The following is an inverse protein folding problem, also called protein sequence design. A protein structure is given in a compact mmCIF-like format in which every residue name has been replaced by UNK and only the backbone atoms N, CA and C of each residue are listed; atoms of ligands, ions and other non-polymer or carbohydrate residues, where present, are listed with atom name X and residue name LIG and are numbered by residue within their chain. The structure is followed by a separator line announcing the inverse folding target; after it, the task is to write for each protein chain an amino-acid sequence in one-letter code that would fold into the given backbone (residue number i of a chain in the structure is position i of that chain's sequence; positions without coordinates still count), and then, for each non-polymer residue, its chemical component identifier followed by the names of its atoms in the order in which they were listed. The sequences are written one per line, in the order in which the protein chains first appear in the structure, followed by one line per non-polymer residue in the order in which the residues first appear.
data_IF_911300344353
#
_entry.id   IF_911300344353
#
_cell.length_a   1.000
_cell.length_b   1.000
_cell.length_c   1.000
_cell.angle_alpha   90.00
_cell.angle_beta   90.00
_cell.angle_gamma   90.00
#
_symmetry.space_group_name_H-M   'P 1'
#
loop_
_entity.id
_entity.type
_entity.pdbx_description
1 polymer ?
#
# COMPACT_ATOMS: atom_id res chain seq x y z
N UNK A 1 -51.38 -9.19 5.48
CA UNK A 1 -50.02 -9.72 5.28
C UNK A 1 -49.58 -10.14 4.06
N UNK A 2 -48.22 -9.04 4.45
CA UNK A 2 -46.80 -9.99 3.09
C UNK A 2 -45.37 -10.55 4.25
N UNK A 3 -45.32 -11.08 4.83
CA UNK A 3 -44.17 -12.00 5.34
C UNK A 3 -42.87 -13.04 4.99
N UNK A 4 -43.31 -13.18 3.41
CA UNK A 4 -42.66 -14.59 3.29
C UNK A 4 -41.54 -14.09 1.90
N UNK A 5 -41.21 -13.26 1.77
CA UNK A 5 -40.53 -12.82 0.36
C UNK A 5 -38.99 -12.49 0.68
N UNK A 6 -38.75 -12.26 1.95
CA UNK A 6 -37.41 -11.80 2.83
C UNK A 6 -36.47 -12.94 3.30
N UNK A 7 -37.11 -13.65 3.61
CA UNK A 7 -36.63 -14.70 4.27
C UNK A 7 -36.48 -16.10 3.28
N UNK A 8 -36.78 -16.04 1.81
CA UNK A 8 -36.32 -17.12 0.94
C UNK A 8 -34.63 -16.43 0.35
N UNK A 9 -34.78 -15.24 0.31
CA UNK A 9 -33.40 -14.36 -0.25
C UNK A 9 -32.37 -14.93 0.30
N UNK A 10 -32.07 -14.65 1.79
CA UNK A 10 -31.10 -14.93 2.87
C UNK A 10 -30.68 -16.37 2.88
N UNK A 11 -31.54 -17.06 2.98
CA UNK A 11 -31.03 -18.64 2.59
C UNK A 11 -30.47 -18.97 1.54
N UNK A 12 -30.82 -18.49 0.12
CA UNK A 12 -30.18 -18.86 -1.20
C UNK A 12 -28.89 -18.00 -1.41
N UNK A 13 -28.57 -17.26 -0.43
CA UNK A 13 -27.32 -16.34 -0.06
C UNK A 13 -26.45 -17.17 0.54
N UNK A 14 -26.80 -17.57 1.90
CA UNK A 14 -26.00 -18.43 2.64
C UNK A 14 -25.48 -20.01 1.86
N UNK A 15 -26.18 -20.97 1.16
CA UNK A 15 -25.98 -21.63 0.36
C UNK A 15 -24.91 -21.27 -0.74
N UNK A 16 -25.33 -20.08 -1.64
CA UNK A 16 -24.09 -19.68 -2.53
C UNK A 16 -22.92 -19.69 -1.86
N UNK A 17 -23.14 -18.80 -1.02
CA UNK A 17 -21.68 -18.55 -0.05
C UNK A 17 -20.83 -19.69 0.63
N UNK A 18 -21.61 -20.53 0.79
CA UNK A 18 -21.34 -21.75 1.68
C UNK A 18 -20.67 -23.06 0.12
N UNK A 19 -20.80 -23.04 -0.69
CA UNK A 19 -20.70 -23.43 -1.91
C UNK A 19 -19.17 -22.87 -2.82
N UNK A 20 -19.69 -21.86 -2.93
CA UNK A 20 -18.41 -20.69 -3.62
C UNK A 20 -17.69 -19.78 -3.04
N UNK A 21 -17.36 -19.55 -1.38
CA UNK A 21 -17.01 -18.79 -0.39
C UNK A 21 -17.42 -17.31 -0.49
N UNK A 22 -17.47 -16.60 0.19
CA UNK A 22 -18.04 -15.30 0.54
C UNK A 22 -16.70 -14.61 -0.61
N UNK A 23 -17.70 -13.46 -0.93
CA UNK A 23 -16.75 -12.60 -1.89
C UNK A 23 -15.54 -12.46 -1.10
N UNK A 24 -15.26 -11.75 -0.24
CA UNK A 24 -14.34 -11.72 0.65
C UNK A 24 -12.92 -13.07 0.40
N UNK A 25 -13.13 -13.98 0.64
CA UNK A 25 -12.58 -15.77 0.72
C UNK A 25 -11.92 -15.47 -0.56
N UNK A 26 -13.09 -15.09 -1.62
CA UNK A 26 -12.41 -15.07 -3.30
C UNK A 26 -11.53 -13.93 -3.82
N UNK A 27 -11.65 -12.97 -3.10
CA UNK A 27 -10.85 -11.86 -3.24
C UNK A 27 -9.73 -12.55 -2.47
N UNK A 28 -9.18 -12.88 -1.71
CA UNK A 28 -8.48 -13.17 -0.62
C UNK A 28 -7.42 -14.57 -1.44
N UNK A 29 -8.28 -15.47 -2.07
CA UNK A 29 -7.77 -16.37 -3.20
C UNK A 29 -6.85 -15.86 -4.46
N UNK A 30 -7.59 -14.51 -4.37
CA UNK A 30 -6.72 -13.52 -5.77
C UNK A 30 -5.17 -13.28 -5.11
N UNK A 31 -5.66 -12.72 -3.93
CA UNK A 31 -4.50 -11.78 -3.80
C UNK A 31 -3.49 -12.47 -3.02
N UNK A 32 -3.63 -13.55 -2.09
CA UNK A 32 -2.62 -14.50 -1.66
C UNK A 32 -1.47 -15.05 -2.50
N UNK A 33 -1.63 -15.54 -3.35
CA UNK A 33 -0.52 -15.47 -4.61
C UNK A 33 0.22 -14.93 -5.07
N UNK A 34 0.06 -13.42 -4.91
CA UNK A 34 0.47 -12.16 -5.15
C UNK A 34 1.66 -11.78 -4.05
N UNK A 35 1.23 -11.87 -2.65
CA UNK A 35 1.47 -12.26 -1.19
C UNK A 35 2.66 -13.21 -1.19
N UNK A 36 2.48 -14.43 -1.75
CA UNK A 36 3.66 -15.68 -1.68
C UNK A 36 4.61 -15.04 -2.51
N UNK A 37 4.52 -14.50 -3.75
CA UNK A 37 5.42 -14.20 -4.87
C UNK A 37 6.28 -12.69 -3.97
N UNK A 38 5.47 -11.96 -3.41
CA UNK A 38 6.59 -11.01 -2.47
C UNK A 38 7.50 -11.76 -1.43
N UNK A 39 6.83 -12.54 -0.53
CA UNK A 39 7.39 -13.22 0.25
C UNK A 39 9.08 -13.89 -0.72
N UNK A 40 8.31 -14.36 -1.85
CA UNK A 40 9.50 -15.01 -2.09
C UNK A 40 10.57 -14.36 -2.84
N UNK A 41 10.61 -13.23 -3.14
CA UNK A 41 11.43 -12.10 -3.29
C UNK A 41 12.31 -11.22 -2.25
N UNK A 42 11.90 -11.80 -0.68
CA UNK A 42 12.61 -11.57 0.16
C UNK A 42 13.84 -11.79 0.34
N UNK A 43 14.74 -12.67 0.19
CA UNK A 43 16.21 -13.13 0.25
C UNK A 43 16.74 -12.44 -0.97
N UNK A 44 16.00 -11.98 -2.02
CA UNK A 44 16.74 -11.46 -3.10
C UNK A 44 16.95 -9.88 -2.64
N UNK A 45 15.81 -9.29 -2.47
CA UNK A 45 15.75 -7.96 -1.48
C UNK A 45 16.44 -7.49 -0.22
N UNK A 46 16.79 -8.51 0.11
CA UNK A 46 18.07 -8.73 1.76
C UNK A 46 19.15 -8.86 1.33
N UNK A 47 19.25 -9.72 -0.11
CA UNK A 47 20.65 -9.52 -0.68
C UNK A 47 21.41 -7.99 -1.09
N UNK A 48 20.85 -7.47 -1.42
CA UNK A 48 20.89 -6.01 -2.20
C UNK A 48 21.62 -5.33 -1.03
N UNK A 49 22.96 -4.14 -1.38
CA UNK A 49 23.12 -3.13 -0.59
C UNK A 49 22.14 -2.00 -0.52
N UNK A 50 22.77 -0.74 -0.08
CA UNK A 50 21.51 -0.41 0.17
C UNK A 50 21.08 0.82 -0.98
N UNK A 51 22.60 1.22 -1.64
CA UNK A 51 22.45 1.40 -2.87
C UNK A 51 21.87 0.70 -4.27
N UNK A 52 22.10 -0.41 -4.27
CA UNK A 52 21.13 -0.82 -4.90
C UNK A 52 19.84 -1.23 -4.55
N UNK A 53 19.49 -1.14 -3.52
CA UNK A 53 17.75 -1.30 -3.52
C UNK A 53 17.21 0.22 -3.28
N UNK A 54 18.17 1.03 -3.15
CA UNK A 54 17.27 2.77 -3.58
C UNK A 54 17.53 2.95 -5.14
N UNK A 55 18.27 2.27 -5.97
CA UNK A 55 18.55 1.99 -7.49
C UNK A 55 16.88 1.49 -8.37
N UNK A 56 16.39 0.39 -7.36
CA UNK A 56 15.45 -0.28 -7.43
C UNK A 56 14.10 0.84 -7.91
N UNK A 57 14.02 2.26 -7.55
CA UNK A 57 13.12 3.30 -7.96
C UNK A 57 13.39 3.69 -9.27
N UNK A 58 14.68 3.99 -9.49
CA UNK A 58 15.19 4.28 -10.97
C UNK A 58 14.56 3.31 -12.01
N UNK A 59 14.97 2.06 -11.57
CA UNK A 59 14.27 0.85 -12.36
C UNK A 59 13.32 0.49 -13.02
N UNK A 60 12.24 0.85 -11.85
CA UNK A 60 11.04 0.48 -12.15
C UNK A 60 10.36 1.69 -12.64
N UNK A 61 10.71 2.88 -12.15
CA UNK A 61 10.14 4.22 -13.18
C UNK A 61 10.56 3.98 -14.78
N UNK A 62 11.66 3.60 -14.90
CA UNK A 62 13.05 2.71 -16.56
C UNK A 62 11.11 1.91 -16.78
N UNK A 63 11.00 1.01 -16.50
CA UNK A 63 9.90 -0.13 -16.89
C UNK A 63 8.95 0.37 -17.23
N UNK A 64 7.98 1.27 -15.86
CA UNK A 64 7.00 2.16 -16.43
C UNK A 64 6.52 2.66 -17.69
N UNK A 65 8.26 3.53 -18.09
CA UNK A 65 8.13 4.21 -19.19
C UNK A 65 8.48 3.15 -20.81
N UNK A 66 8.73 2.20 -20.05
CA UNK A 66 8.58 1.29 -21.08
C UNK A 66 7.90 0.39 -21.55
N UNK A 67 6.47 0.60 -20.52
CA UNK A 67 5.26 0.23 -20.76
C UNK A 67 4.93 -0.82 -19.85
N UNK A 68 5.28 -1.22 -18.88
CA UNK A 68 4.96 -1.99 -18.34
C UNK A 68 3.60 -0.99 -16.91
N UNK A 69 3.05 -2.46 -16.47
CA UNK A 69 2.01 -1.71 -15.24
C UNK A 69 2.59 -1.52 -13.98
N UNK A 70 1.32 -0.68 -13.42
CA UNK A 70 2.13 -0.84 -11.53
C UNK A 70 1.64 -2.08 -11.18
N UNK A 71 0.84 -3.02 -11.80
CA UNK A 71 0.13 -4.24 -11.25
C UNK A 71 1.20 -5.25 -12.04
N UNK A 72 1.74 -5.13 -12.58
CA UNK A 72 3.01 -5.75 -12.85
C UNK A 72 4.17 -5.58 -12.20
N UNK A 73 4.44 -4.73 -11.68
CA UNK A 73 5.60 -4.04 -10.88
C UNK A 73 5.56 -4.23 -9.52
N UNK A 74 3.78 -4.62 -8.88
CA UNK A 74 3.35 -4.99 -7.32
C UNK A 74 4.21 -5.51 -6.89
N UNK A 75 4.44 -7.02 -6.81
CA UNK A 75 4.86 -7.97 -6.33
C UNK A 75 6.82 -7.15 -5.85
N UNK A 76 7.76 -6.74 -6.72
CA UNK A 76 8.47 -5.90 -6.74
C UNK A 76 9.02 -4.93 -5.66
N UNK A 77 7.94 -4.10 -6.02
CA UNK A 77 7.90 -2.77 -5.12
C UNK A 77 7.41 -2.96 -4.13
N UNK A 78 6.55 -4.03 -3.66
CA UNK A 78 6.04 -4.11 -2.30
C UNK A 78 7.38 -5.19 -1.29
N UNK A 79 7.67 -5.78 -2.05
CA UNK A 79 9.26 -6.60 -1.50
C UNK A 79 10.27 -5.44 -1.08
N UNK A 80 10.07 -4.36 -2.32
CA UNK A 80 11.52 -3.17 -2.39
C UNK A 80 10.76 -2.11 -0.38
N UNK A 81 9.79 -1.75 -0.76
CA UNK A 81 8.83 -1.48 0.26
C UNK A 81 9.73 -2.08 1.63
N UNK A 82 8.75 -3.25 1.96
CA UNK A 82 9.20 -4.20 3.17
C UNK A 82 10.93 -4.07 3.52
N UNK A 83 11.75 -4.39 2.43
CA UNK A 83 13.45 -4.63 3.22
C UNK A 83 13.48 -3.30 3.40
N UNK A 84 13.39 -1.51 2.77
CA UNK A 84 13.14 -0.46 2.98
C UNK A 84 12.74 -0.38 4.74
N UNK A 85 11.79 -0.48 4.73
CA UNK A 85 10.99 -0.58 6.06
C UNK A 85 11.96 -1.37 7.45
N UNK A 86 12.10 -2.64 7.45
CA UNK A 86 13.17 -3.53 7.50
C UNK A 86 14.66 -2.79 8.22
N UNK A 87 15.19 -2.03 7.37
CA UNK A 87 16.09 -1.35 7.33
C UNK A 87 16.48 -0.28 8.11
N UNK A 88 14.96 0.96 7.88
CA UNK A 88 14.99 2.17 8.38
C UNK A 88 14.33 2.29 9.86
N UNK A 89 13.42 1.59 9.82
CA UNK A 89 12.46 1.39 10.96
C UNK A 89 12.44 0.13 11.56
N UNK A 90 13.03 -0.46 11.30
CA UNK A 90 13.62 -2.04 12.02
C UNK A 90 11.88 -2.57 11.95
N UNK A 91 11.18 -2.19 10.93
CA UNK A 91 9.95 -2.82 10.68
C UNK A 91 9.28 -3.44 9.63
N UNK A 92 9.17 -4.78 9.68
CA UNK A 92 8.84 -5.77 8.68
C UNK A 92 7.24 -5.80 8.35
N UNK A 93 6.81 -5.83 7.24
CA UNK A 93 5.47 -5.86 6.85
C UNK A 93 4.97 -7.30 6.98
N UNK A 94 4.06 -7.96 8.00
CA UNK A 94 3.38 -9.34 7.74
C UNK A 94 1.99 -9.05 7.16
N UNK A 95 2.43 -10.30 6.41
CA UNK A 95 1.17 -10.96 5.39
C UNK A 95 0.02 -10.35 5.03
N UNK A 96 -0.52 -10.02 5.99
CA UNK A 96 -2.15 -9.32 6.62
C UNK A 96 -1.64 -8.07 6.13
N UNK A 97 -0.91 -7.12 6.45
CA UNK A 97 -0.35 -5.85 5.62
C UNK A 97 -0.55 -5.86 4.47
N UNK A 98 0.84 -6.65 3.74
CA UNK A 98 0.55 -6.94 2.55
C UNK A 98 -0.43 -6.74 1.34
N UNK A 99 -1.36 -7.57 2.42
CA UNK A 99 -2.86 -8.05 1.37
C UNK A 99 -3.66 -7.17 1.59
N UNK A 100 -3.61 -5.88 3.21
CA UNK A 100 -4.27 -4.79 3.17
C UNK A 100 -3.53 -3.82 2.21
N UNK A 101 -2.00 -3.53 1.61
CA UNK A 101 -1.62 -2.69 0.44
C UNK A 101 -2.49 -3.45 -0.47
N UNK A 102 -2.35 -4.43 -1.36
CA UNK A 102 -3.00 -4.39 -2.35
C UNK A 102 -3.99 -4.14 -2.71
N UNK A 103 -5.27 -4.75 -1.46
CA UNK A 103 -5.86 -4.07 -1.62
C UNK A 103 -6.29 -2.56 -1.69
N UNK A 104 -5.67 -1.50 -1.00
CA UNK A 104 -6.06 0.01 -1.24
C UNK A 104 -4.86 0.22 -2.48
N UNK A 105 -4.26 -0.55 -3.50
CA UNK A 105 -3.14 -0.26 -4.37
C UNK A 105 -4.79 -0.28 -6.04
N UNK A 106 -5.28 -1.11 -5.25
CA UNK A 106 -6.76 -1.82 -6.16
C UNK A 106 -8.06 -1.08 -5.65
N UNK A 107 -7.90 0.57 -5.30
CA UNK A 107 -8.63 1.13 -5.21
C UNK A 107 -9.92 0.84 -4.03
N UNK A 108 -9.68 -0.15 -3.41
CA UNK A 108 -10.95 -0.64 -2.58
C UNK A 108 -10.50 -0.39 -1.34
N UNK A 109 -11.85 -0.41 -0.14
CA UNK A 109 -11.66 -0.64 1.22
C UNK A 109 -11.10 -1.63 1.99
N UNK A 110 -9.88 -1.39 2.32
CA UNK A 110 -9.05 -2.43 4.15
C UNK A 110 -9.35 -2.50 5.02
N UNK A 111 -10.60 -3.25 5.73
CA UNK A 111 -11.09 -2.74 7.14
C UNK A 111 -9.88 -3.44 7.75
N UNK A 112 -9.11 -2.59 8.46
CA UNK A 112 -8.08 -3.63 9.70
C UNK A 112 -8.62 -3.32 10.86
N UNK A 113 -8.47 -3.57 12.23
CA UNK A 113 -8.39 -4.08 13.61
C UNK A 113 -7.43 -2.06 13.98
N UNK A 114 -7.85 -2.15 15.40
CA UNK A 114 -6.91 -0.77 15.51
C UNK A 114 -6.01 -2.02 16.13
N UNK A 115 -4.44 -1.74 16.33
CA UNK A 115 -3.25 -2.63 16.42
C UNK A 115 -2.59 -3.12 15.63
N UNK A 116 -3.43 -3.03 13.87
CA UNK A 116 -2.68 -3.92 13.13
C UNK A 116 -1.71 -3.50 12.40
N UNK A 117 -1.47 -2.12 13.01
CA UNK A 117 -0.59 -1.44 12.10
C UNK A 117 -0.21 -0.73 10.93
N UNK A 118 -1.87 -0.07 10.87
CA UNK A 118 -2.02 0.37 9.21
C UNK A 118 -1.67 1.63 8.76
N UNK A 119 -0.99 2.48 9.32
CA UNK A 119 0.67 3.51 9.07
C UNK A 119 1.43 2.72 8.29
N UNK A 120 1.62 1.67 8.91
CA UNK A 120 3.17 0.97 7.85
C UNK A 120 2.42 0.18 6.87
N UNK A 121 0.95 -0.28 6.46
CA UNK A 121 0.13 -0.47 5.78
C UNK A 121 0.74 0.48 4.27
N UNK A 122 -0.07 1.39 4.42
CA UNK A 122 -0.19 2.55 3.57
C UNK A 122 1.33 2.95 2.46
N UNK A 123 2.77 2.81 3.37
CA UNK A 123 3.68 2.71 2.74
C UNK A 123 4.38 1.95 1.47
N UNK A 124 3.39 0.76 1.44
CA UNK A 124 3.65 -0.09 0.29
C UNK A 124 2.98 0.23 -1.04
N UNK A 125 1.62 0.68 -0.78
CA UNK A 125 0.52 1.15 -1.81
C UNK A 125 1.25 2.65 -1.99
N UNK A 126 1.49 3.50 -1.14
CA UNK A 126 1.60 4.91 -1.94
C UNK A 126 3.37 5.18 -2.51
N UNK A 127 4.27 4.14 -2.76
CA UNK A 127 5.50 3.78 -2.86
C UNK A 127 5.10 3.45 -4.93
N UNK A 128 4.22 2.19 -4.61
CA UNK A 128 3.48 1.77 -5.80
C UNK A 128 3.68 2.43 -6.51
N UNK A 129 2.77 3.29 -6.21
CA UNK A 129 1.73 4.66 -6.71
C UNK A 129 2.62 6.00 -7.25
N UNK A 130 3.55 6.39 -6.28
CA UNK A 130 4.35 7.32 -6.34
C UNK A 130 5.35 7.14 -7.53
N UNK A 131 5.73 5.92 -7.66
CA UNK A 131 6.39 5.78 -9.15
C UNK A 131 5.66 6.50 -10.05
N UNK A 132 4.52 6.42 -10.90
CA UNK A 132 3.94 7.06 -12.12
C UNK A 132 4.39 8.92 -11.66
N UNK A 133 4.60 9.48 -10.81
CA UNK A 133 5.11 11.13 -11.05
C UNK A 133 4.34 11.59 -10.99
N UNK A 134 2.63 11.08 -10.58
CA UNK A 134 1.84 11.96 -10.22
C UNK A 134 1.09 12.45 -8.73
N UNK A 135 1.79 12.27 -7.95
CA UNK A 135 2.06 12.65 -6.84
C UNK A 135 0.81 11.38 -5.89
N UNK A 136 1.20 11.52 -4.69
CA UNK A 136 0.26 10.44 -3.80
C UNK A 136 -0.09 10.96 -2.81
N UNK A 137 -1.49 11.33 -2.52
CA UNK A 137 -1.75 11.93 -1.03
C UNK A 137 -2.48 10.74 -0.30
N UNK A 138 -1.38 11.22 1.44
CA UNK A 138 -2.16 10.09 2.28
C UNK A 138 -2.98 11.11 4.00
N UNK A 139 -4.41 10.67 3.85
CA UNK A 139 -4.92 11.93 4.59
C UNK A 139 -5.09 10.84 5.54
N UNK A 140 -4.67 11.68 6.65
CA UNK A 140 -4.78 11.59 8.20
C UNK A 140 -6.65 12.39 9.07
N UNK A 141 -6.32 12.26 10.06
CA UNK A 141 -7.81 12.49 10.52
C UNK A 141 -7.37 14.17 11.17
N UNK A 142 -5.84 14.17 11.49
CA UNK A 142 -5.46 15.79 12.07
C UNK A 142 -3.92 15.99 11.73
N UNK A 143 -3.83 16.86 11.79
CA UNK A 143 -2.29 17.50 12.05
C UNK A 143 -1.35 16.91 12.38
N UNK A 144 -1.69 16.56 13.74
CA UNK A 144 -0.98 16.05 14.48
C UNK A 144 -0.25 14.53 14.09
N UNK A 145 -1.37 13.61 12.93
CA UNK A 145 -0.89 12.01 13.19
C UNK A 145 -0.48 12.41 10.76
N UNK A 146 -0.84 13.95 10.70
CA UNK A 146 0.06 13.73 9.71
C UNK A 146 1.28 14.18 9.51
N UNK A 147 2.11 15.25 10.56
CA UNK A 147 3.18 14.85 10.83
C UNK A 147 3.71 14.06 11.20
N UNK A 148 3.33 13.19 12.26
CA UNK A 148 4.19 11.63 12.75
C UNK A 148 4.17 11.07 11.82
N UNK A 149 3.09 10.74 11.29
CA UNK A 149 2.94 9.59 10.11
C UNK A 149 4.22 10.08 8.78
N UNK A 150 4.21 11.16 8.09
CA UNK A 150 5.42 11.59 7.28
C UNK A 150 6.65 11.39 7.96
N UNK A 151 6.70 11.84 9.24
CA UNK A 151 8.01 12.01 9.86
C UNK A 151 8.86 10.46 10.22
N UNK A 152 7.94 9.46 10.40
CA UNK A 152 8.40 8.28 10.72
C UNK A 152 8.29 7.36 9.37
N UNK A 153 7.17 6.90 8.70
CA UNK A 153 6.67 6.48 7.68
C UNK A 153 7.65 7.36 6.05
N UNK A 154 7.37 8.49 6.69
CA UNK A 154 8.37 8.90 4.96
C UNK A 154 9.75 9.04 4.96
N UNK A 155 10.33 8.27 6.06
CA UNK A 155 11.94 8.04 6.51
C UNK A 155 12.10 6.91 5.11
N UNK A 156 10.75 6.09 4.88
CA UNK A 156 11.25 4.72 3.98
C UNK A 156 11.35 5.39 2.64
N UNK A 157 10.29 5.89 1.92
CA UNK A 157 10.11 6.64 1.02
C UNK A 157 11.47 7.04 0.74
N UNK A 158 11.77 8.53 1.33
CA UNK A 158 13.03 8.80 1.23
C UNK A 158 14.40 7.65 1.05
N UNK A 159 14.28 7.02 2.16
CA UNK A 159 15.24 6.00 1.92
C UNK A 159 15.51 5.57 0.44
N UNK A 160 13.99 5.15 -0.16
CA UNK A 160 14.11 5.12 -1.33
C UNK A 160 13.99 5.56 -2.64
N UNK A 161 14.63 7.01 -2.64
CA UNK A 161 14.83 8.23 -3.28
C UNK A 161 13.24 8.92 -3.52
N UNK A 162 12.60 9.11 -2.82
CA UNK A 162 10.97 9.26 -2.81
C UNK A 162 10.88 11.34 -2.21
N UNK A 163 10.34 11.73 -2.34
CA UNK A 163 10.23 12.85 -1.60
C UNK A 163 8.81 13.03 -1.20
N UNK A 164 8.77 13.65 0.29
CA UNK A 164 7.79 13.58 0.96
C UNK A 164 7.68 14.86 1.91
N UNK A 165 6.21 14.90 1.36
CA UNK A 165 5.80 16.15 2.03
C UNK A 165 4.36 16.33 3.15
N UNK A 166 4.17 17.49 4.03
CA UNK A 166 2.97 17.45 4.50
C UNK A 166 2.35 18.75 4.54
N UNK A 167 1.02 18.69 4.38
CA UNK A 167 -0.13 19.47 4.23
C UNK A 167 -0.49 19.10 5.45
N UNK A 168 -0.66 21.24 5.85
CA UNK A 168 -1.05 20.90 7.32
C UNK A 168 -1.91 22.53 7.32
N UNK A 169 -2.74 22.51 8.31
CA UNK A 169 -3.46 24.13 8.64
C UNK A 169 -2.56 25.24 8.49
N UNK A 170 -1.73 24.57 9.09
CA UNK A 170 -0.46 26.17 9.59
C UNK A 170 0.12 26.66 8.41
N UNK A 171 0.13 25.95 7.45
CA UNK A 171 0.86 26.56 6.43
C UNK A 171 0.13 27.36 5.43
N UNK A 172 1.18 28.16 4.59
CA UNK A 172 0.68 28.79 3.94
C UNK A 172 0.45 28.51 2.86
N UNK A 173 -0.09 29.36 1.83
CA UNK A 173 -0.43 28.52 0.32
C UNK A 173 0.34 28.29 -0.70
N UNK A 174 1.91 28.71 -0.61
CA UNK A 174 2.80 28.50 -1.33
C UNK A 174 3.80 27.30 -1.08
N UNK A 175 3.83 26.97 0.51
CA UNK A 175 4.38 26.15 1.33
C UNK A 175 3.13 24.92 1.26
N UNK A 176 2.09 25.05 0.88
CA UNK A 176 1.10 24.08 0.20
C UNK A 176 1.21 23.59 -0.92
N UNK A 177 1.44 24.64 -1.89
CA UNK A 177 1.46 24.01 -3.57
C UNK A 177 2.94 23.96 -3.83
N UNK A 178 3.83 23.86 -2.70
CA UNK A 178 5.09 23.13 -2.87
C UNK A 178 4.78 21.62 -1.75
N UNK A 179 4.39 21.32 -0.87
CA UNK A 179 3.82 20.26 -0.32
C UNK A 179 3.06 19.22 -1.67
N UNK A 180 2.40 19.97 -2.24
CA UNK A 180 1.64 19.23 -3.40
C UNK A 180 2.81 18.80 -4.70
N UNK A 181 3.54 19.37 -4.88
CA UNK A 181 5.30 18.93 -5.69
C UNK A 181 5.59 18.03 -5.78
N UNK A 182 5.43 17.37 -4.58
CA UNK A 182 6.06 15.80 -3.74
C UNK A 182 5.82 14.96 -4.53
N UNK A 183 6.62 13.86 -3.96
CA UNK A 183 6.10 12.37 -4.74
C UNK A 183 5.11 11.97 -3.46
N UNK A 184 4.57 12.14 -2.18
CA UNK A 184 4.01 11.86 -0.92
C UNK A 184 3.32 12.75 -0.15
N UNK A 185 2.55 13.00 -0.16
CA UNK A 185 1.83 14.66 0.83
C UNK A 185 0.59 13.27 1.78
#
# INVERSE_FOLDING_TARGET
MPRRVTERCGSFVKIVDKIFGTHSERELKRIIPLVDKIDSLRPEMQSLSDEELRGKTAEYKKRLAAGETLDDLLPEAFATVREAARRVLNMEHYRVQLIGGIILHQGRIAEMRTGEGKTLVSTAPAYLNALEGKGVHIVTVNDYLAKRDAEWMGQVHEFLGLTVGVDIKSLTEQERQKAYGWNIT
#
